data_IF_894528623271
#
_entry.id   IF_894528623271
#
_cell.length_a   1.000
_cell.length_b   1.000
_cell.length_c   1.000
_cell.angle_alpha   90.00
_cell.angle_beta   90.00
_cell.angle_gamma   90.00
#
_symmetry.space_group_name_H-M   'P 1'
#
loop_
_entity.id
_entity.type
_entity.pdbx_description
1 polymer ?
#
# COMPACT_ATOMS: atom_id res chain seq x y z
N UNK A 1 6.40 0.76 19.01
CA UNK A 1 5.16 0.68 17.85
C UNK A 1 4.88 -0.41 16.96
N UNK A 2 5.72 -1.50 17.58
CA UNK A 2 5.26 -3.25 16.38
C UNK A 2 4.52 -3.94 17.61
N UNK A 3 4.62 -3.65 18.37
CA UNK A 3 4.23 -4.61 19.79
C UNK A 3 2.23 -4.24 19.61
N UNK A 4 1.33 -5.09 19.53
CA UNK A 4 -0.33 -4.90 19.96
C UNK A 4 -0.16 -5.31 21.78
N UNK A 5 -0.22 -3.90 22.26
CA UNK A 5 -0.34 -4.33 23.66
C UNK A 5 -1.82 -5.09 24.03
N UNK A 6 -2.66 -4.81 23.48
CA UNK A 6 -4.33 -5.96 23.43
C UNK A 6 -4.84 -6.23 22.52
N UNK A 7 -3.94 -7.85 21.96
CA UNK A 7 -3.94 -8.65 20.89
C UNK A 7 -5.81 -9.12 21.09
N UNK A 8 -5.77 -9.63 22.31
CA UNK A 8 -7.38 -10.12 22.36
C UNK A 8 -8.53 -9.11 22.30
N UNK A 9 -8.45 -8.22 22.31
CA UNK A 9 -8.95 -7.14 22.23
C UNK A 9 -9.65 -6.44 20.62
N UNK A 10 -8.68 -6.59 20.26
CA UNK A 10 -8.41 -6.36 18.83
C UNK A 10 -9.08 -7.89 17.76
N UNK A 11 -8.46 -9.01 18.07
CA UNK A 11 -8.82 -9.68 17.34
C UNK A 11 -10.68 -9.79 17.68
N UNK A 12 -10.98 -9.82 18.88
CA UNK A 12 -12.73 -9.63 18.67
C UNK A 12 -13.24 -8.58 18.03
N UNK A 13 -12.60 -7.07 18.06
CA UNK A 13 -12.87 -6.09 17.34
C UNK A 13 -13.28 -6.37 15.73
N UNK A 14 -11.90 -7.40 15.02
CA UNK A 14 -12.06 -8.09 13.66
C UNK A 14 -13.08 -9.00 13.66
N UNK A 15 -13.75 -9.54 14.21
CA UNK A 15 -14.44 -10.38 14.56
C UNK A 15 -16.06 -10.09 14.23
N UNK A 16 -16.16 -9.11 15.32
CA UNK A 16 -17.81 -7.96 15.19
C UNK A 16 -17.97 -7.27 14.72
N UNK A 17 -17.02 -7.04 13.88
CA UNK A 17 -16.95 -5.57 12.70
C UNK A 17 -17.39 -5.82 11.37
N UNK A 18 -18.24 -4.67 11.02
CA UNK A 18 -18.81 -5.35 9.27
C UNK A 18 -17.64 -5.21 8.37
N UNK A 19 -16.57 -4.97 8.44
CA UNK A 19 -15.22 -4.68 7.40
C UNK A 19 -14.99 -5.46 7.22
N UNK A 20 -15.40 -7.23 7.85
CA UNK A 20 -14.68 -8.36 7.46
C UNK A 20 -14.83 -8.92 6.04
N UNK A 21 -15.07 -7.99 5.07
CA UNK A 21 -14.76 -8.50 3.32
C UNK A 21 -13.85 -8.00 3.14
N UNK A 22 -13.68 -6.48 3.52
CA UNK A 22 -12.37 -6.10 3.43
C UNK A 22 -11.11 -6.76 4.00
N UNK A 23 -11.17 -7.12 4.91
CA UNK A 23 -9.96 -7.72 5.60
C UNK A 23 -9.51 -9.19 4.83
N UNK A 24 -10.75 -9.80 4.61
CA UNK A 24 -11.15 -11.21 3.15
C UNK A 24 -10.05 -10.44 1.98
N UNK A 25 -10.09 -8.99 1.55
CA UNK A 25 -10.00 -8.36 0.61
C UNK A 25 -8.43 -8.35 0.93
N UNK A 26 -7.84 -7.53 1.48
CA UNK A 26 -6.26 -7.61 2.20
C UNK A 26 -5.79 -9.04 2.30
N UNK A 27 -6.16 -9.87 2.91
CA UNK A 27 -5.93 -11.27 2.76
C UNK A 27 -5.06 -12.09 1.52
N UNK A 28 -6.33 -11.95 0.58
CA UNK A 28 -6.41 -12.12 -0.96
C UNK A 28 -5.90 -11.66 -1.75
N UNK A 29 -5.88 -10.31 -1.79
CA UNK A 29 -5.15 -9.21 -2.73
C UNK A 29 -3.82 -9.06 -2.13
N UNK A 30 -3.78 -8.59 -1.30
CA UNK A 30 -2.43 -8.29 -0.86
C UNK A 30 -1.36 -8.99 -0.21
N UNK A 31 -2.38 -10.61 0.84
CA UNK A 31 -1.28 -11.67 1.04
C UNK A 31 -1.18 -12.98 0.22
N UNK A 32 -2.06 -12.73 -0.57
CA UNK A 32 -2.05 -14.34 -1.71
C UNK A 32 -1.22 -13.98 -2.98
N UNK A 33 -2.42 -12.97 -3.94
CA UNK A 33 -2.36 -13.14 -5.52
C UNK A 33 -1.22 -12.02 -5.63
N UNK A 34 -0.96 -11.02 -4.71
CA UNK A 34 -0.02 -10.09 -5.42
C UNK A 34 1.19 -10.84 -4.78
N UNK A 35 2.16 -10.91 -3.97
CA UNK A 35 3.37 -11.89 -3.72
C UNK A 35 2.82 -13.60 -4.81
N UNK A 36 2.09 -13.74 -5.09
CA UNK A 36 1.97 -14.52 -6.28
C UNK A 36 2.28 -14.22 -7.85
N UNK A 37 1.79 -13.46 -7.87
CA UNK A 37 2.24 -12.62 -9.01
C UNK A 37 3.34 -12.15 -9.40
N UNK A 38 3.87 -11.48 -8.75
CA UNK A 38 5.03 -10.78 -8.43
C UNK A 38 6.22 -12.13 -8.33
N UNK A 39 5.90 -12.96 -7.95
CA UNK A 39 6.95 -14.19 -7.69
C UNK A 39 7.26 -14.74 -9.10
N UNK A 40 5.96 -15.10 -10.16
CA UNK A 40 5.90 -15.26 -11.18
C UNK A 40 6.27 -14.28 -12.07
N UNK A 41 6.03 -13.34 -12.00
CA UNK A 41 6.91 -12.08 -12.61
C UNK A 41 8.57 -12.09 -12.88
N UNK A 42 8.93 -12.24 -11.34
CA UNK A 42 10.62 -12.30 -11.11
C UNK A 42 11.36 -13.21 -12.03
N UNK A 43 10.67 -14.16 -12.39
CA UNK A 43 11.37 -15.46 -13.11
C UNK A 43 12.14 -15.40 -14.16
N UNK A 44 11.57 -14.54 -15.58
CA UNK A 44 12.30 -14.19 -16.60
C UNK A 44 12.59 -12.63 -16.99
N UNK A 45 12.27 -11.87 -16.44
CA UNK A 45 12.63 -10.92 -16.11
C UNK A 45 13.91 -9.90 -15.88
N UNK A 46 14.69 -8.77 -16.10
CA UNK A 46 15.83 -8.79 -15.59
C UNK A 46 15.08 -7.52 -14.54
N UNK A 47 16.49 -7.71 -13.10
CA UNK A 47 15.30 -6.66 -11.71
C UNK A 47 15.29 -5.38 -12.26
N UNK A 48 15.86 -4.79 -12.44
CA UNK A 48 15.77 -3.52 -12.87
C UNK A 48 14.45 -3.16 -13.94
N UNK A 49 13.80 -4.33 -14.83
CA UNK A 49 12.76 -3.94 -15.43
C UNK A 49 11.86 -3.97 -14.61
N UNK A 50 11.60 -5.11 -13.72
CA UNK A 50 10.69 -5.46 -12.41
C UNK A 50 10.53 -4.11 -11.56
N UNK A 51 11.82 -3.71 -10.94
CA UNK A 51 11.70 -2.38 -10.32
C UNK A 51 11.12 -1.16 -11.41
N UNK A 52 11.01 -1.18 -12.26
CA UNK A 52 10.46 0.03 -13.06
C UNK A 52 8.72 -0.52 -12.90
N UNK A 53 7.87 -1.69 -13.21
CA UNK A 53 7.09 -1.84 -13.67
C UNK A 53 6.30 -2.10 -12.15
N UNK A 54 6.88 -2.39 -10.80
CA UNK A 54 6.61 -2.33 -9.71
C UNK A 54 5.75 -0.76 -9.50
N UNK A 55 6.20 0.58 -10.39
CA UNK A 55 5.68 1.19 -10.02
C UNK A 55 3.93 1.66 -10.61
N UNK A 56 4.03 0.30 -11.48
CA UNK A 56 2.31 0.29 -11.95
C UNK A 56 1.32 0.19 -10.72
N UNK A 57 1.35 0.11 -9.51
CA UNK A 57 0.41 -0.08 -8.74
C UNK A 57 0.86 1.67 -8.10
N UNK A 58 1.16 2.43 -8.17
CA UNK A 58 0.67 3.81 -7.92
C UNK A 58 -0.39 4.02 -8.86
N UNK A 59 -0.21 3.31 -10.16
CA UNK A 59 -1.14 3.58 -11.36
C UNK A 59 -2.55 3.05 -10.79
N UNK A 60 -2.60 1.65 -10.76
CA UNK A 60 -3.34 0.66 -9.97
C UNK A 60 -3.81 1.21 -9.02
N UNK A 61 -3.54 1.77 -7.85
CA UNK A 61 -4.06 2.16 -7.04
C UNK A 61 -4.87 3.91 -7.09
N UNK A 62 -4.13 4.54 -8.03
CA UNK A 62 -4.50 5.47 -8.62
C UNK A 62 -6.14 5.49 -9.23
N UNK A 63 -6.24 4.69 -10.15
CA UNK A 63 -7.00 4.06 -11.07
C UNK A 63 -8.31 3.38 -10.08
N UNK A 64 -7.76 2.68 -9.54
CA UNK A 64 -9.12 1.74 -8.45
C UNK A 64 -9.48 2.82 -7.60
N UNK A 65 -8.82 3.66 -7.35
CA UNK A 65 -9.03 4.59 -6.33
C UNK A 65 -10.40 5.61 -7.03
N UNK A 66 -10.12 6.00 -7.97
CA UNK A 66 -10.82 6.76 -9.35
C UNK A 66 -12.77 6.37 -9.30
N UNK A 67 -12.12 4.95 -9.88
CA UNK A 67 -13.42 3.96 -10.44
C UNK A 67 -13.92 3.23 -9.64
N UNK A 68 -13.45 2.72 -8.34
CA UNK A 68 -14.31 2.29 -7.37
C UNK A 68 -14.12 3.30 -6.02
N UNK A 69 -13.05 3.28 -5.49
CA UNK A 69 -13.20 4.20 -4.36
C UNK A 69 -13.88 5.65 -4.20
N UNK A 70 -14.13 5.81 -5.50
CA UNK A 70 -14.32 7.55 -5.43
C UNK A 70 -13.56 8.89 -5.18
N UNK A 71 -11.76 8.01 -5.26
CA UNK A 71 -11.07 9.08 -5.27
C UNK A 71 -11.29 10.15 -6.24
N UNK A 72 -10.53 11.30 -6.08
CA UNK A 72 -10.39 12.59 -7.22
C UNK A 72 -8.55 12.63 -7.29
N UNK A 73 -8.25 12.39 -8.66
CA UNK A 73 -6.99 13.19 -9.33
C UNK A 73 -7.40 14.41 -10.05
N UNK A 74 -6.28 14.99 -9.52
CA UNK A 74 -6.57 16.28 -10.54
C UNK A 74 -5.31 16.58 -11.60
N UNK A 75 -5.45 17.07 -12.15
CA UNK A 75 -4.39 16.90 -13.85
C UNK A 75 -3.35 16.40 -13.70
N UNK A 76 -2.59 17.47 -12.74
CA UNK A 76 -0.88 17.24 -12.35
C UNK A 76 -0.89 15.39 -12.15
N UNK A 77 -1.75 15.19 -11.12
CA UNK A 77 -1.78 13.55 -10.92
C UNK A 77 -2.02 12.55 -12.13
N UNK A 78 -2.66 12.54 -13.53
CA UNK A 78 -3.13 12.30 -14.39
C UNK A 78 -1.92 12.16 -15.47
N UNK A 79 -1.35 13.22 -15.09
CA UNK A 79 -0.25 13.52 -15.95
C UNK A 79 0.63 12.39 -15.71
N UNK A 80 1.51 12.65 -14.28
CA UNK A 80 1.99 11.53 -12.97
C UNK A 80 1.83 10.40 -13.73
N UNK A 81 0.67 9.90 -13.69
CA UNK A 81 0.21 8.69 -14.32
C UNK A 81 0.73 8.32 -15.34
N UNK A 82 0.20 9.17 -16.43
CA UNK A 82 0.84 8.87 -17.64
C UNK A 82 2.28 8.62 -17.90
N UNK A 83 2.79 9.61 -17.46
CA UNK A 83 4.49 9.39 -17.15
C UNK A 83 4.92 7.91 -16.44
N UNK A 84 4.41 7.80 -15.52
CA UNK A 84 5.20 6.50 -14.80
C UNK A 84 4.79 5.27 -16.03
N UNK A 85 3.36 5.35 -16.55
CA UNK A 85 2.67 4.08 -17.68
C UNK A 85 3.94 4.30 -18.76
N UNK A 86 4.15 5.29 -19.52
CA UNK A 86 5.01 5.35 -20.41
C UNK A 86 6.37 5.27 -19.76
N UNK A 87 6.93 5.47 -19.10
CA UNK A 87 8.39 4.36 -18.26
C UNK A 87 8.06 3.12 -18.14
N UNK A 88 7.03 2.23 -17.53
CA UNK A 88 6.84 1.08 -17.91
C UNK A 88 6.73 0.64 -19.16
N UNK A 89 6.00 1.48 -20.04
CA UNK A 89 6.06 0.64 -21.50
C UNK A 89 7.50 0.66 -22.12
N UNK A 90 8.28 1.67 -22.57
CA UNK A 90 9.56 2.16 -22.97
C UNK A 90 10.30 1.11 -22.55
N UNK A 91 10.58 0.75 -21.14
CA UNK A 91 11.38 -0.31 -20.09
C UNK A 91 10.74 -2.18 -21.13
N UNK A 92 9.81 -2.07 -21.26
CA UNK A 92 8.94 -3.36 -21.52
C UNK A 92 9.74 -3.80 -23.14
N UNK A 93 9.69 -2.40 -24.07
CA UNK A 93 10.02 -2.63 -25.06
C UNK A 93 11.45 -3.20 -25.21
N UNK A 94 12.63 -3.38 -24.33
CA UNK A 94 13.47 -3.96 -24.03
C UNK A 94 13.74 -5.58 -23.09
N UNK A 95 12.35 -6.12 -22.90
CA UNK A 95 12.76 -7.49 -22.81
C UNK A 95 12.18 -8.23 -24.05
N UNK A 96 12.49 -9.28 -23.51
CA UNK A 96 12.32 -10.86 -24.37
C UNK A 96 11.04 -10.82 -24.47
N UNK A 97 9.99 -11.88 -25.48
CA UNK A 97 8.67 -12.23 -25.41
C UNK A 97 8.40 -12.77 -23.63
N UNK A 98 9.17 -13.36 -23.07
CA UNK A 98 8.99 -14.08 -21.52
C UNK A 98 9.12 -12.96 -21.21
N UNK A 99 9.94 -11.48 -20.97
CA UNK A 99 10.29 -11.03 -20.44
C UNK A 99 8.75 -9.91 -20.30
N UNK A 100 8.07 -9.77 -21.26
CA UNK A 100 6.70 -9.51 -21.72
C UNK A 100 5.57 -10.12 -20.73
N UNK A 101 5.41 -11.42 -20.88
CA UNK A 101 4.75 -12.00 -20.04
C UNK A 101 4.93 -11.62 -18.35
N UNK A 102 6.07 -11.85 -18.18
CA UNK A 102 6.47 -11.53 -16.72
C UNK A 102 5.85 -9.82 -16.08
N UNK A 103 5.94 -8.69 -17.31
CA UNK A 103 5.40 -7.94 -16.57
C UNK A 103 3.89 -7.63 -16.81
N UNK A 104 3.00 -8.77 -17.37
CA UNK A 104 1.43 -8.86 -17.43
C UNK A 104 1.54 -9.53 -15.91
N UNK A 105 2.57 -10.38 -15.48
CA UNK A 105 2.40 -11.03 -14.18
C UNK A 105 3.10 -9.76 -12.55
N UNK A 106 3.78 -8.77 -13.59
CA UNK A 106 3.89 -7.87 -12.28
C UNK A 106 2.98 -6.92 -12.47
N UNK A 107 2.09 -6.48 -13.15
CA UNK A 107 1.04 -5.95 -12.99
C UNK A 107 -0.04 -6.34 -13.05
N UNK A 108 -0.19 -7.99 -12.68
CA UNK A 108 -1.20 -8.21 -11.96
C UNK A 108 -1.02 -8.23 -10.53
N UNK A 109 -0.13 -7.96 -9.89
CA UNK A 109 0.53 -8.00 -8.69
C UNK A 109 0.42 -6.40 -8.41
N UNK A 110 1.01 -5.95 -9.11
CA UNK A 110 0.56 -3.97 -8.83
C UNK A 110 -1.17 -3.57 -8.36
N UNK A 111 -2.03 -4.25 -9.74
CA UNK A 111 -4.01 -4.24 -9.54
C UNK A 111 -3.92 -4.71 -8.39
N UNK A 112 -3.47 -6.18 -7.51
CA UNK A 112 -3.85 -6.51 -6.42
C UNK A 112 -3.45 -5.71 -5.43
N UNK A 113 -2.15 -5.67 -5.34
CA UNK A 113 -1.63 -4.33 -3.94
C UNK A 113 -2.49 -2.92 -4.16
N UNK A 114 -3.17 -2.52 -5.30
CA UNK A 114 -3.86 -1.60 -5.61
C UNK A 114 -5.22 -1.70 -4.97
N UNK A 115 -5.73 -2.90 -4.95
CA UNK A 115 -6.92 -3.16 -3.68
C UNK A 115 -6.32 -3.19 -2.39
N UNK A 116 -5.41 -3.67 -1.91
CA UNK A 116 -5.21 -4.02 -1.07
C UNK A 116 -4.95 -2.71 -0.08
N UNK A 117 -4.12 -1.81 -0.76
CA UNK A 117 -3.91 -0.50 -0.41
C UNK A 117 -5.25 0.33 0.11
N UNK A 118 -6.28 0.38 -0.66
CA UNK A 118 -7.92 0.64 -0.16
C UNK A 118 -8.03 -0.29 0.84
N UNK A 119 -8.16 -1.76 0.81
CA UNK A 119 -8.94 -2.18 1.47
C UNK A 119 -8.57 -1.73 3.19
N UNK A 120 -6.84 -1.53 3.26
CA UNK A 120 -6.34 -1.54 4.71
C UNK A 120 -6.26 0.15 4.81
N UNK A 121 -6.40 0.51 4.05
CA UNK A 121 -7.08 2.10 4.53
C UNK A 121 -8.61 2.14 5.31
N UNK A 122 -9.13 1.24 4.98
CA UNK A 122 -10.60 1.07 5.05
C UNK A 122 -10.69 0.48 6.20
N UNK A 123 -10.01 -0.43 6.90
CA UNK A 123 -9.77 -0.72 8.32
C UNK A 123 -9.53 0.00 9.14
N UNK A 124 -10.18 0.52 9.98
CA UNK A 124 -9.61 1.89 11.18
C UNK A 124 -9.92 1.18 12.29
N UNK A 125 -10.64 -0.18 12.41
CA UNK A 125 -10.73 -0.48 13.83
C UNK A 125 -10.19 -1.36 14.17
N UNK A 126 -8.67 -1.20 13.71
CA UNK A 126 -8.03 -2.15 14.43
C UNK A 126 -6.39 -1.74 14.15
N UNK A 127 -5.46 -2.18 14.58
CA UNK A 127 -4.26 -1.30 14.69
C UNK A 127 -3.44 -2.01 13.43
N UNK A 128 -3.05 -1.40 12.09
CA UNK A 128 -1.85 -1.85 11.17
C UNK A 128 -0.70 -3.13 11.48
N UNK A 129 -0.67 -3.33 12.82
CA UNK A 129 0.05 -4.62 12.96
C UNK A 129 -0.87 -5.69 12.84
N UNK A 130 -2.13 -5.54 13.54
CA UNK A 130 -2.94 -6.34 13.83
C UNK A 130 -3.41 -7.35 12.05
N UNK A 131 -3.36 -5.93 11.01
CA UNK A 131 -4.22 -6.28 9.38
C UNK A 131 -2.77 -6.68 9.24
N UNK A 132 -1.32 -6.41 9.32
CA UNK A 132 -0.23 -7.42 8.94
C UNK A 132 0.05 -8.16 9.29
N UNK A 133 -0.41 -9.14 10.59
CA UNK A 133 -0.12 -9.83 10.82
C UNK A 133 -1.17 -10.99 10.42
N UNK A 134 -2.59 -10.72 10.20
CA UNK A 134 -3.38 -11.95 10.18
C UNK A 134 -3.08 -11.92 8.17
N UNK A 135 -2.99 -11.18 7.61
CA UNK A 135 -2.42 -11.09 6.07
C UNK A 135 -1.02 -11.83 6.06
N UNK A 136 -0.22 -11.69 6.90
CA UNK A 136 1.16 -12.08 6.79
C UNK A 136 1.17 -13.64 7.25
N UNK A 137 0.32 -14.37 7.81
CA UNK A 137 0.09 -15.68 8.50
C UNK A 137 -1.01 -16.15 7.41
N UNK A 138 -2.00 -15.90 7.10
CA UNK A 138 -3.08 -16.58 6.47
C UNK A 138 -2.55 -16.48 4.74
N UNK A 139 -1.57 -15.35 4.12
CA UNK A 139 -1.22 -15.58 3.05
C UNK A 139 0.03 -15.58 3.30
N UNK A 140 0.70 -16.08 4.10
CA UNK A 140 2.36 -16.86 4.12
C UNK A 140 2.40 -18.12 4.43
N UNK A 141 1.17 -18.66 4.80
CA UNK A 141 0.82 -20.15 4.94
C UNK A 141 0.51 -20.61 3.17
N UNK A 142 -1.08 -19.54 2.72
CA UNK A 142 -1.44 -20.07 1.29
C UNK A 142 -0.16 -20.20 0.74
N UNK A 143 0.95 -19.18 0.48
CA UNK A 143 1.50 -18.78 -0.65
C UNK A 143 2.96 -20.30 -0.51
N UNK A 144 3.00 -20.17 0.65
CA UNK A 144 4.14 -21.31 1.55
C UNK A 144 3.80 -22.32 0.83
N UNK A 145 2.42 -23.32 0.95
CA UNK A 145 2.10 -24.33 0.80
C UNK A 145 1.87 -24.45 -1.04
N UNK A 146 1.15 -23.36 -1.45
CA UNK A 146 1.33 -23.30 -3.75
C UNK A 146 3.13 -23.25 -3.16
N UNK A 147 3.99 -22.85 -3.16
CA UNK A 147 5.33 -22.80 -3.53
C UNK A 147 5.82 -24.60 -3.13
N UNK A 148 5.24 -25.11 -2.40
CA UNK A 148 5.31 -26.30 -1.54
C UNK A 148 5.09 -27.22 -3.01
N UNK A 149 4.11 -27.19 -3.33
CA UNK A 149 3.71 -27.88 -4.48
C UNK A 149 4.08 -27.60 -6.19
N UNK A 150 4.84 -26.77 -6.03
CA UNK A 150 4.88 -26.35 -7.21
C UNK A 150 6.47 -26.44 -7.27
N UNK A 151 7.20 -26.28 -6.12
CA UNK A 151 8.36 -27.02 -6.31
C UNK A 151 8.72 -28.73 -5.68
N UNK A 152 7.81 -29.43 -5.81
CA UNK A 152 7.22 -30.84 -5.53
C UNK A 152 8.40 -31.01 -3.98
N UNK A 153 7.86 -29.98 -3.00
CA UNK A 153 8.64 -30.15 -1.37
C UNK A 153 10.07 -30.11 -1.10
N UNK A 154 10.57 -29.36 -2.49
CA UNK A 154 12.12 -29.21 -2.25
C UNK A 154 12.36 -27.99 -1.85
N UNK A 155 13.15 -27.98 -0.06
CA UNK A 155 13.28 -26.90 0.39
C UNK A 155 14.61 -26.38 0.32
N UNK A 156 15.60 -25.63 -0.29
CA UNK A 156 16.89 -24.79 -0.40
C UNK A 156 16.61 -24.30 1.18
N UNK A 157 17.36 -24.59 1.87
CA UNK A 157 17.56 -24.53 3.15
C UNK A 157 18.64 -23.00 3.70
N UNK A 158 19.69 -22.88 3.07
CA UNK A 158 20.43 -21.98 2.40
C UNK A 158 19.62 -20.77 2.39
N UNK A 159 18.76 -20.53 1.76
CA UNK A 159 17.86 -19.04 1.87
C UNK A 159 16.83 -18.56 2.49
N UNK A 160 16.53 -19.73 3.50
CA UNK A 160 15.62 -19.65 4.81
C UNK A 160 16.01 -18.39 5.86
N UNK A 161 17.53 -18.14 5.88
CA UNK A 161 17.30 -16.60 6.73
C UNK A 161 17.64 -15.55 5.84
N UNK A 162 18.01 -15.25 4.37
CA UNK A 162 17.62 -14.16 3.81
C UNK A 162 15.98 -14.19 3.45
N UNK A 163 15.28 -15.11 3.09
CA UNK A 163 13.80 -15.24 3.15
C UNK A 163 13.25 -14.18 4.22
N UNK A 164 13.66 -15.11 5.51
CA UNK A 164 13.23 -14.57 6.88
C UNK A 164 13.27 -12.56 7.24
N UNK A 165 14.45 -12.57 6.99
CA UNK A 165 14.81 -10.85 6.91
C UNK A 165 14.41 -10.52 6.24
N UNK A 166 13.77 -10.51 4.64
CA UNK A 166 12.90 -10.01 3.77
C UNK A 166 11.82 -10.19 4.21
N UNK A 167 11.11 -11.21 4.34
CA UNK A 167 9.77 -11.36 5.09
C UNK A 167 9.44 -10.13 6.44
N UNK A 168 10.78 -10.18 7.30
CA UNK A 168 10.35 -8.95 9.08
C UNK A 168 10.51 -7.94 8.04
N UNK A 169 11.63 -7.41 6.73
CA UNK A 169 11.80 -5.84 6.74
C UNK A 169 11.17 -5.12 5.27
N UNK A 170 11.24 -6.26 4.62
CA UNK A 170 10.45 -5.70 3.27
C UNK A 170 9.05 -6.13 3.50
N UNK A 171 8.46 -6.87 4.65
CA UNK A 171 7.16 -7.08 3.96
C UNK A 171 5.92 -6.52 5.65
N UNK A 172 6.74 -6.92 6.74
CA UNK A 172 6.41 -7.07 8.21
C UNK A 172 6.70 -5.44 8.35
N UNK A 173 7.35 -4.79 8.34
CA UNK A 173 7.92 -3.67 8.76
C UNK A 173 7.25 -2.49 7.70
N UNK A 174 7.85 -2.95 6.72
CA UNK A 174 7.71 -1.82 5.25
C UNK A 174 5.89 -1.49 5.48
N UNK A 175 5.34 -2.82 5.33
CA UNK A 175 3.53 -2.69 5.15
C UNK A 175 2.98 -2.28 6.17
N UNK A 176 3.23 -2.29 7.83
CA UNK A 176 2.66 -1.91 8.99
C UNK A 176 2.81 0.15 8.88
N UNK A 177 4.17 0.71 8.72
CA UNK A 177 4.30 1.58 8.22
C UNK A 177 3.56 2.44 6.91
N UNK A 178 3.53 1.94 5.91
CA UNK A 178 2.31 2.11 4.71
C UNK A 178 1.10 1.88 5.44
N UNK A 179 0.62 0.94 6.33
CA UNK A 179 -0.64 1.12 6.44
C UNK A 179 -1.51 2.17 7.72
N UNK A 180 -0.05 2.55 8.30
CA UNK A 180 -0.08 3.36 9.19
C UNK A 180 -0.13 5.22 8.66
N UNK A 181 0.62 5.14 7.14
CA UNK A 181 0.57 5.88 6.26
C UNK A 181 -1.00 6.46 5.85
N UNK A 182 -1.22 4.81 5.35
CA UNK A 182 -2.35 4.86 4.24
C UNK A 182 -3.67 5.24 5.27
N UNK A 183 -3.84 5.00 6.55
CA UNK A 183 -5.00 5.33 7.31
C UNK A 183 -4.78 7.10 7.55
N UNK A 184 -3.56 7.74 7.45
CA UNK A 184 -3.44 9.41 8.02
C UNK A 184 -3.37 9.93 6.69
N UNK A 185 -3.27 9.50 5.71
CA UNK A 185 -3.09 10.33 4.58
C UNK A 185 -3.74 9.80 3.34
N UNK A 186 -5.03 8.59 3.24
CA UNK A 186 -5.16 7.89 2.16
C UNK A 186 -4.05 6.93 1.34
N UNK A 187 -4.70 6.05 0.62
CA UNK A 187 -4.03 4.98 0.22
C UNK A 187 -3.63 5.66 -1.20
N UNK A 188 -3.70 6.62 -2.24
CA UNK A 188 -2.87 7.01 -3.17
C UNK A 188 -2.13 7.75 -3.16
N UNK A 189 -1.88 9.23 -1.77
CA UNK A 189 -0.77 9.33 -1.31
C UNK A 189 0.18 8.46 -0.99
N UNK A 190 0.09 7.79 0.41
CA UNK A 190 0.71 6.62 1.19
C UNK A 190 1.58 5.82 -0.56
N UNK A 191 0.92 5.57 -1.12
CA UNK A 191 1.26 4.89 -2.78
C UNK A 191 2.47 6.27 -3.12
N UNK A 192 2.41 6.96 -3.44
CA UNK A 192 3.60 7.69 -3.90
C UNK A 192 4.39 8.05 -3.31
N UNK A 193 4.61 8.13 -1.63
CA UNK A 193 5.74 8.00 -0.79
C UNK A 193 6.19 6.87 -1.56
N UNK A 194 5.62 5.71 -1.07
CA UNK A 194 6.08 3.95 -1.42
C UNK A 194 6.60 3.75 -2.71
N UNK A 195 6.32 5.07 -3.35
CA UNK A 195 6.60 4.84 -5.36
C UNK A 195 7.89 4.69 -5.74
N UNK A 196 8.82 5.18 -4.48
CA UNK A 196 10.15 5.72 -4.56
C UNK A 196 11.18 4.36 -4.31
N UNK A 197 10.52 3.49 -3.86
CA UNK A 197 10.83 2.11 -3.61
C UNK A 197 11.88 1.33 -4.71
N UNK A 198 11.06 1.39 -5.91
CA UNK A 198 11.59 0.54 -7.03
C UNK A 198 12.74 1.47 -7.58
N UNK A 199 13.18 2.07 -7.25
CA UNK A 199 14.73 3.31 -7.42
C UNK A 199 15.62 2.54 -6.61
N UNK A 200 15.41 2.35 -5.35
CA UNK A 200 16.04 1.37 -4.65
C UNK A 200 16.61 0.31 -5.27
N UNK A 201 15.65 -0.42 -5.74
CA UNK A 201 15.58 -1.84 -6.66
C UNK A 201 16.08 -1.61 -8.20
N UNK A 202 16.38 -0.67 -8.31
CA UNK A 202 17.12 -0.44 -9.67
C UNK A 202 18.71 -0.34 -9.26
N UNK A 203 19.22 -0.04 -8.38
CA UNK A 203 20.15 0.87 -7.68
C UNK A 203 21.02 -0.53 -7.29
N UNK A 204 20.24 -1.48 -6.51
CA UNK A 204 20.40 -2.70 -5.96
C UNK A 204 21.33 -3.49 -7.03
N UNK A 205 20.17 -3.59 -8.08
CA UNK A 205 20.33 -4.48 -9.66
C UNK A 205 21.83 -4.09 -10.42
N UNK A 206 21.64 -3.13 -10.57
CA UNK A 206 23.01 -2.63 -10.86
C UNK A 206 24.19 -2.97 -9.92
N UNK A 207 23.77 -2.13 -8.77
CA UNK A 207 25.13 -2.91 -7.99
C UNK A 207 25.50 -4.35 -7.72
N UNK A 208 24.70 -5.06 -7.13
CA UNK A 208 24.73 -5.98 -6.30
C UNK A 208 24.43 -7.58 -7.59
N UNK A 209 23.84 -7.16 -8.83
CA UNK A 209 23.24 -8.55 -9.96
C UNK A 209 24.10 -7.77 -11.11
N UNK A 210 24.78 -6.57 -11.38
CA UNK A 210 25.79 -6.66 -12.25
C UNK A 210 24.93 -6.26 -13.34
N UNK A 211 23.73 -6.01 -13.55
CA UNK A 211 22.94 -5.71 -14.61
C UNK A 211 23.53 -3.96 -15.25
N UNK A 212 23.40 -4.17 -16.43
CA UNK A 212 23.49 -2.69 -17.06
C UNK A 212 22.79 -1.77 -17.10
N UNK A 213 23.05 -0.62 -16.86
CA UNK A 213 23.04 0.59 -16.58
C UNK A 213 22.30 1.18 -18.21
N UNK A 214 21.76 0.68 -18.95
CA UNK A 214 21.75 1.27 -20.37
C UNK A 214 20.42 2.53 -20.50
N UNK A 215 20.92 3.21 -21.65
CA UNK A 215 20.43 4.57 -22.03
C UNK A 215 18.49 4.46 -21.64
N UNK A 216 18.18 3.06 -22.23
CA UNK A 216 16.63 3.64 -22.07
C UNK A 216 16.25 3.11 -20.74
N UNK A 217 17.27 2.19 -19.68
CA UNK A 217 16.85 2.21 -18.39
C UNK A 217 17.03 3.46 -17.65
N UNK A 218 18.14 4.56 -18.10
CA UNK A 218 18.11 5.99 -17.53
C UNK A 218 16.89 7.04 -18.10
N UNK A 219 16.49 6.75 -19.33
CA UNK A 219 15.50 7.78 -19.91
C UNK A 219 14.31 7.09 -18.89
N UNK A 220 13.92 6.02 -18.92
CA UNK A 220 12.54 5.60 -18.34
C UNK A 220 12.59 5.67 -16.83
N UNK A 221 13.54 5.84 -16.01
CA UNK A 221 13.74 6.25 -14.31
C UNK A 221 13.72 7.69 -14.31
N UNK A 222 14.20 8.09 -15.70
CA UNK A 222 13.96 10.05 -15.62
C UNK A 222 12.47 10.36 -15.95
N UNK A 223 11.62 9.71 -16.74
CA UNK A 223 10.79 9.84 -16.92
C UNK A 223 9.78 9.85 -15.83
N UNK A 224 9.74 8.13 -14.64
CA UNK A 224 9.81 7.87 -13.91
C UNK A 224 9.57 9.07 -12.60
N UNK A 225 10.67 9.22 -12.26
CA UNK A 225 11.39 10.76 -11.45
C UNK A 225 9.66 11.64 -11.94
N UNK A 226 10.44 12.38 -12.92
CA UNK A 226 9.14 13.17 -13.54
C UNK A 226 7.61 13.13 -13.19
N UNK A 227 7.08 11.63 -13.57
CA UNK A 227 6.18 11.35 -13.47
C UNK A 227 5.68 11.24 -11.70
N UNK A 228 6.46 11.05 -10.81
CA UNK A 228 6.21 10.87 -9.64
C UNK A 228 6.05 12.22 -8.65
N UNK A 229 6.93 13.16 -9.27
CA UNK A 229 6.76 14.47 -9.10
C UNK A 229 5.88 15.29 -9.31
N UNK A 230 5.47 15.12 -10.93
CA UNK A 230 3.97 15.82 -11.33
C UNK A 230 2.62 14.95 -10.27
N UNK A 231 2.58 14.19 -9.69
CA UNK A 231 1.88 13.39 -8.61
C UNK A 231 1.82 14.05 -7.93
N UNK A 232 2.86 14.61 -6.80
CA UNK A 232 3.53 15.08 -5.62
C UNK A 232 2.55 16.37 -5.85
N UNK A 233 3.02 16.98 -7.27
CA UNK A 233 2.41 18.47 -7.24
C UNK A 233 0.90 18.57 -7.17
N UNK A 234 0.23 17.64 -7.19
CA UNK A 234 -1.28 17.79 -7.15
C UNK A 234 -1.88 17.97 -5.73
N UNK A 235 -1.83 19.29 -5.49
CA UNK A 235 -2.36 19.40 -4.28
C UNK A 235 -3.36 20.94 -4.65
N UNK A 236 -4.76 20.52 -4.07
CA UNK A 236 -5.43 21.81 -3.76
C UNK A 236 -5.99 22.39 -2.64
N UNK A 237 -6.24 23.62 -2.47
CA UNK A 237 -6.68 24.30 -1.29
C UNK A 237 -8.47 24.57 -1.73
N UNK A 238 -9.25 24.07 -0.46
CA UNK A 238 -10.35 24.59 -0.79
C UNK A 238 -11.49 24.52 0.68
N UNK A 239 -12.50 25.46 1.02
CA UNK A 239 -13.20 25.23 2.26
C UNK A 239 -14.37 24.25 2.29
N UNK A 240 -14.28 23.40 3.11
CA UNK A 240 -14.84 22.54 3.12
C UNK A 240 -15.77 21.80 4.65
N UNK A 241 -16.31 21.85 4.76
CA UNK A 241 -17.86 21.71 5.89
C UNK A 241 -17.72 20.12 6.53
N UNK A 242 -17.38 19.55 7.47
CA UNK A 242 -17.71 18.39 8.20
C UNK A 242 -19.09 18.30 8.83
N UNK A 243 -19.41 17.03 7.79
CA UNK A 243 -21.14 17.20 8.97
C UNK A 243 -20.35 16.22 9.98
N UNK A 244 -21.53 16.71 11.28
CA UNK A 244 -21.62 15.62 12.31
C UNK A 244 -21.45 14.07 11.92
N UNK A 245 -20.64 13.49 11.91
CA UNK A 245 -20.69 11.96 12.07
C UNK A 245 -20.59 11.07 13.01
N UNK A 246 -21.32 10.07 13.33
CA UNK A 246 -20.98 8.67 14.79
C UNK A 246 -20.27 7.91 14.40
N UNK A 247 -19.24 7.74 14.89
CA UNK A 247 -18.44 6.46 14.09
C UNK A 247 -17.91 5.81 14.68
N UNK A 248 -16.89 5.08 14.88
CA UNK A 248 -16.10 4.17 15.78
C UNK A 248 -14.94 4.31 14.84
N UNK A 249 -13.25 4.82 15.61
CA UNK A 249 -12.31 4.56 14.62
C UNK A 249 -10.96 4.56 15.96
N UNK A 250 -10.05 4.22 15.73
CA UNK A 250 -9.21 4.23 16.63
C UNK A 250 -8.13 5.35 16.29
N UNK A 251 -8.28 6.40 17.62
CA UNK A 251 -7.72 7.37 17.61
C UNK A 251 -6.74 7.73 18.87
N UNK A 252 -6.20 8.91 19.15
CA UNK A 252 -5.42 8.85 20.37
C UNK A 252 -5.74 10.91 20.82
N UNK A 253 -6.34 11.00 21.79
CA UNK A 253 -5.91 12.68 22.22
C UNK A 253 -5.34 13.83 21.86
N UNK A 254 -4.18 13.05 21.55
CA UNK A 254 -3.27 14.37 20.73
C UNK A 254 -3.43 14.57 19.19
N UNK A 255 -4.40 14.18 18.96
CA UNK A 255 -5.28 14.19 17.14
C UNK A 255 -5.50 15.72 16.92
N UNK A 256 -5.71 16.55 17.98
CA UNK A 256 -6.51 17.81 17.96
C UNK A 256 -8.06 17.69 16.85
N UNK A 257 -8.48 16.66 17.04
CA UNK A 257 -9.66 16.21 16.49
C UNK A 257 -10.58 16.07 17.46
N UNK A 258 -10.26 15.46 18.67
CA UNK A 258 -10.88 14.97 19.77
C UNK A 258 -10.64 15.60 20.91
N UNK A 259 -11.55 16.26 21.07
CA UNK A 259 -11.49 16.72 22.80
C UNK A 259 -12.60 16.39 23.68
N UNK A 260 -12.65 15.18 24.25
CA UNK A 260 -13.46 14.30 25.15
C UNK A 260 -12.95 13.83 26.27
N UNK A 261 -13.31 13.61 27.06
CA UNK A 261 -12.80 12.96 28.40
C UNK A 261 -13.00 11.76 28.71
N UNK A 262 -12.42 10.84 29.05
CA UNK A 262 -12.60 9.51 29.86
C UNK A 262 -13.34 9.58 31.52
N UNK A 263 -14.44 9.05 32.05
CA UNK A 263 -14.84 9.17 33.21
C UNK A 263 -14.35 7.95 33.99
N UNK A 264 -13.35 6.86 33.02
CA UNK A 264 -12.50 5.69 33.46
C UNK A 264 -11.26 5.67 33.39
N UNK A 265 -10.04 5.81 34.42
CA UNK A 265 -9.07 5.49 34.58
C UNK A 265 -8.29 6.63 33.34
N UNK A 266 -7.57 7.44 34.04
CA UNK A 266 -6.37 8.81 33.92
C UNK A 266 -5.34 8.35 32.92
N UNK A 267 -5.20 7.33 31.55
CA UNK A 267 -4.26 7.37 30.87
C UNK A 267 -4.58 8.16 29.50
N UNK A 268 -4.33 9.43 29.50
CA UNK A 268 -4.61 10.02 28.26
C UNK A 268 -3.74 9.67 27.11
N UNK A 269 -2.71 8.84 27.30
CA UNK A 269 -1.96 8.62 25.95
C UNK A 269 -2.11 7.47 24.96
N UNK A 270 -2.98 6.36 25.56
CA UNK A 270 -3.35 5.24 24.91
C UNK A 270 -4.24 5.20 23.71
N UNK A 271 -4.26 4.51 22.19
CA UNK A 271 -4.67 5.04 21.28
C UNK A 271 -6.14 3.38 21.54
N UNK A 272 -6.89 4.26 22.06
CA UNK A 272 -8.19 3.55 21.61
C UNK A 272 -9.64 3.70 20.56
N UNK A 273 -10.39 2.51 20.83
CA UNK A 273 -11.75 2.61 19.86
C UNK A 273 -12.84 3.19 20.57
N UNK A 274 -13.71 3.69 20.28
CA UNK A 274 -14.87 3.91 21.24
C UNK A 274 -16.18 4.70 19.79
N UNK A 275 -17.66 4.48 20.50
CA UNK A 275 -18.28 5.72 19.57
C UNK A 275 -17.96 7.06 19.95
N UNK A 276 -18.34 7.65 18.80
CA UNK A 276 -17.87 9.27 19.82
C UNK A 276 -18.63 10.25 18.19
N UNK A 277 -19.43 11.21 18.50
CA UNK A 277 -19.67 12.38 17.82
C UNK A 277 -18.73 13.39 17.60
N UNK A 278 -18.52 13.55 15.97
CA UNK A 278 -17.36 14.57 15.73
C UNK A 278 -18.83 16.01 15.59
N UNK A 279 -18.63 17.03 15.87
CA UNK A 279 -19.44 18.29 15.75
C UNK A 279 -19.58 18.89 14.36
N UNK A 280 -20.03 19.28 13.56
CA UNK A 280 -20.35 20.12 12.01
C UNK A 280 -18.57 21.53 12.27
N UNK A 281 -18.17 21.07 11.82
CA UNK A 281 -16.70 22.23 11.60
C UNK A 281 -16.27 22.61 10.36
N UNK A 282 -16.66 23.89 10.13
CA UNK A 282 -16.08 24.69 8.85
C UNK A 282 -14.70 24.86 9.09
N UNK A 283 -13.39 24.53 8.61
CA UNK A 283 -12.56 24.96 8.44
C UNK A 283 -11.74 25.09 6.90
N UNK A 284 -10.77 25.78 7.10
CA UNK A 284 -9.71 25.96 5.53
C UNK A 284 -8.48 25.46 6.04
N UNK A 285 -8.52 24.14 5.58
CA UNK A 285 -7.01 24.12 5.44
C UNK A 285 -6.43 23.20 4.46
N UNK A 286 -4.82 22.95 4.28
CA UNK A 286 -4.63 22.52 3.01
C UNK A 286 -4.54 20.81 3.16
N UNK A 287 -5.67 20.41 2.96
CA UNK A 287 -6.05 19.16 2.98
C UNK A 287 -5.88 17.78 1.38
N UNK A 288 -6.43 16.45 1.75
CA UNK A 288 -6.14 15.98 0.78
C UNK A 288 -7.35 15.14 1.17
N UNK A 289 -8.15 14.35 0.20
CA UNK A 289 -9.33 13.08 0.12
C UNK A 289 -8.55 12.13 0.68
N UNK A 290 -9.52 12.03 1.99
CA UNK A 290 -9.34 10.50 2.64
C UNK A 290 -10.63 10.41 3.07
N UNK A 291 -10.54 8.60 3.74
CA UNK A 291 -11.77 8.07 3.91
C UNK A 291 -12.68 8.62 4.81
N UNK A 292 -12.31 9.58 5.41
CA UNK A 292 -12.68 10.74 6.46
C UNK A 292 -13.70 11.31 6.00
N UNK A 293 -13.06 11.94 4.79
CA UNK A 293 -13.44 13.23 4.24
C UNK A 293 -13.61 13.39 2.59
N UNK A 294 -14.57 12.50 2.40
CA UNK A 294 -14.99 12.44 0.94
C UNK A 294 -16.51 13.70 1.24
N UNK A 295 -15.51 14.54 0.02
CA UNK A 295 -17.05 15.47 -0.67
C UNK A 295 -17.25 15.44 -2.00
N UNK A 296 -18.55 15.94 -2.44
CA UNK A 296 -19.13 16.02 -3.33
C UNK A 296 -18.79 17.02 -4.16
N UNK A 297 -18.16 17.07 -5.50
CA UNK A 297 -17.83 18.24 -6.17
C UNK A 297 -18.65 18.99 -7.00
#
# INVERSE_FOLDING_TARGET
>A
PFIVKNWRTEFTSLWQTDKKKYLAGVILFGGILGPLFLMIGLKTANAMSVSIWLNMELIATAVLGILIFKDHLDRYAIIGVLLTLGAGIIVATQESSSGVVSAIFVLLACISWGFDNHFSAIIDVVSPQTITFVKGVFGGITNFMIGMFISNWQIQLNYIPAALLIGVFSYGVSIVLYIISAQNLGATRSQILFSTAPFWGIFAAWIFLGEPFTQIVLISFSILVLGIVFTYLGSHHHDHSHKGIVHIHLHSHDDGHHDHTHIENGENSSKHSHIHEHKEIIHTHKHYPDIHHRHEH
#
